data_IF_838183415638
#
_entry.id   IF_838183415638
#
_cell.length_a   1.000
_cell.length_b   1.000
_cell.length_c   1.000
_cell.angle_alpha   90.00
_cell.angle_beta   90.00
_cell.angle_gamma   90.00
#
_symmetry.space_group_name_H-M   'P 1'
#
loop_
_entity.id
_entity.type
_entity.pdbx_description
1 polymer ?
#
# COMPACT_ATOMS: atom_id res chain seq x y z
N UNK A 1 -6.83 -2.89 -29.68
CA UNK A 1 -7.45 -1.66 -28.97
C UNK A 1 -7.52 -2.06 -27.48
N UNK A 2 -6.28 -2.11 -26.39
CA UNK A 2 -6.62 -2.35 -24.89
C UNK A 2 -7.87 -1.83 -24.37
N UNK A 3 -8.59 -2.30 -23.57
CA UNK A 3 -9.17 -2.06 -22.61
C UNK A 3 -9.14 -1.07 -21.52
N UNK A 4 -9.92 -0.22 -21.23
CA UNK A 4 -9.12 0.66 -19.28
C UNK A 4 -9.20 -0.07 -18.71
N UNK A 5 -9.71 -1.65 -18.72
CA UNK A 5 -10.12 -2.64 -17.52
C UNK A 5 -8.37 -3.46 -17.46
N UNK A 6 -7.48 -3.29 -18.74
CA UNK A 6 -6.07 -3.73 -18.84
C UNK A 6 -5.35 -2.42 -18.38
N UNK A 7 -5.45 -1.50 -18.73
CA UNK A 7 -4.39 0.14 -18.78
C UNK A 7 -4.51 0.59 -17.49
N UNK A 8 -5.64 0.46 -16.65
CA UNK A 8 -5.56 0.94 -15.38
C UNK A 8 -4.99 0.25 -14.27
N UNK A 9 -5.34 -0.73 -14.46
CA UNK A 9 -4.22 -1.77 -13.44
C UNK A 9 -3.16 -2.22 -13.88
N UNK A 10 -2.85 -2.20 -15.04
CA UNK A 10 -1.33 -2.40 -14.91
C UNK A 10 -0.26 -0.73 -14.88
N UNK A 11 -1.16 -0.07 -15.73
CA UNK A 11 -0.40 1.65 -14.68
C UNK A 11 -0.11 1.81 -13.31
N UNK A 12 -1.48 1.07 -12.64
CA UNK A 12 -1.02 0.65 -11.24
C UNK A 12 -0.47 0.13 -10.70
N UNK A 13 -0.16 -0.94 -11.44
CA UNK A 13 0.99 -1.85 -10.46
C UNK A 13 2.57 -1.54 -11.59
N UNK A 14 2.41 -1.23 -12.34
CA UNK A 14 3.62 -0.33 -12.63
C UNK A 14 4.35 0.94 -11.69
N UNK A 15 3.02 2.01 -11.47
CA UNK A 15 3.12 3.05 -10.44
C UNK A 15 4.02 2.33 -8.90
N UNK A 16 3.28 1.33 -8.29
CA UNK A 16 3.48 0.30 -7.26
C UNK A 16 4.53 -0.14 -6.94
N UNK A 17 5.34 -0.85 -8.25
CA UNK A 17 7.22 -1.25 -8.40
C UNK A 17 7.26 -0.08 -8.19
N UNK A 18 7.45 1.30 -9.30
CA UNK A 18 8.46 1.96 -9.23
C UNK A 18 8.28 2.59 -7.52
N UNK A 19 7.57 2.82 -6.37
CA UNK A 19 6.97 2.66 -5.48
C UNK A 19 8.05 1.79 -4.42
N UNK A 20 7.77 0.92 -5.23
CA UNK A 20 7.98 -0.12 -4.06
C UNK A 20 9.56 -0.87 -4.25
N UNK A 21 10.46 -0.23 -5.05
CA UNK A 21 11.72 0.07 -5.37
C UNK A 21 12.01 1.40 -4.67
N UNK A 22 11.79 2.30 -4.94
CA UNK A 22 12.43 3.52 -3.91
C UNK A 22 12.07 3.00 -2.49
N UNK A 23 10.55 2.93 -1.96
CA UNK A 23 10.65 2.64 -0.65
C UNK A 23 11.97 1.66 -0.05
N UNK A 24 12.41 0.73 -0.56
CA UNK A 24 13.52 -0.29 -0.62
C UNK A 24 14.68 0.12 -0.78
N UNK A 25 15.00 1.03 -1.67
CA UNK A 25 16.65 1.65 -1.59
C UNK A 25 16.59 2.46 -0.46
N UNK A 26 15.74 3.52 -0.20
CA UNK A 26 15.63 3.96 1.31
C UNK A 26 15.90 3.29 2.11
N UNK A 27 15.24 2.48 2.07
CA UNK A 27 15.74 1.23 3.52
C UNK A 27 17.13 0.44 3.59
N UNK A 28 17.51 0.27 2.25
CA UNK A 28 18.69 0.11 2.19
C UNK A 28 19.84 1.12 2.45
N UNK A 29 19.50 2.23 2.32
CA UNK A 29 20.24 3.65 2.55
C UNK A 29 20.28 3.93 4.02
N UNK A 30 19.35 3.53 4.70
CA UNK A 30 19.24 3.80 5.88
C UNK A 30 19.39 2.27 7.23
N UNK A 31 20.21 1.54 6.68
CA UNK A 31 20.53 -0.07 7.45
C UNK A 31 21.30 0.13 8.37
N UNK A 32 21.73 0.95 8.01
CA UNK A 32 23.50 0.80 9.19
C UNK A 32 22.91 1.48 10.48
N UNK A 33 21.29 2.13 10.11
CA UNK A 33 20.62 2.48 11.11
C UNK A 33 20.11 1.48 11.78
N UNK A 34 19.82 0.46 12.21
CA UNK A 34 19.30 -0.72 12.03
C UNK A 34 18.37 -0.80 12.78
N UNK A 35 17.71 0.07 13.74
CA UNK A 35 16.48 0.34 14.07
C UNK A 35 15.26 1.12 13.84
N UNK A 36 15.84 1.95 12.96
CA UNK A 36 14.75 2.81 12.10
C UNK A 36 14.29 2.37 10.91
N UNK A 37 14.33 1.29 10.24
CA UNK A 37 14.03 1.22 8.75
C UNK A 37 12.72 -0.09 8.57
N UNK A 38 12.64 -0.47 9.79
CA UNK A 38 11.22 -1.58 9.70
C UNK A 38 10.11 -0.87 9.00
N UNK A 39 9.71 -0.43 9.23
CA UNK A 39 8.32 0.47 8.79
C UNK A 39 8.23 0.80 7.01
N UNK A 40 9.94 1.24 6.24
CA UNK A 40 10.21 1.33 4.94
C UNK A 40 10.42 -0.32 4.51
N UNK A 41 10.45 -1.24 4.94
CA UNK A 41 10.45 -2.93 4.72
C UNK A 41 9.07 -2.86 4.30
N UNK A 42 8.37 -2.85 5.47
CA UNK A 42 6.29 -3.09 5.56
C UNK A 42 5.89 -2.21 4.33
N UNK A 43 6.44 -1.33 4.77
CA UNK A 43 5.98 -0.29 2.84
C UNK A 43 6.58 -1.24 1.55
N UNK A 44 7.31 -1.62 1.30
CA UNK A 44 8.11 -1.78 0.43
C UNK A 44 7.57 -3.32 0.40
N UNK A 45 7.19 -4.08 1.27
CA UNK A 45 6.68 -5.42 0.66
C UNK A 45 4.76 -4.99 0.55
N UNK A 46 4.52 -4.33 1.21
CA UNK A 46 2.91 -3.99 1.21
C UNK A 46 2.80 -3.52 -0.38
N UNK A 47 3.50 -2.48 -0.90
CA UNK A 47 3.17 -1.71 -2.48
C UNK A 47 4.12 -2.79 -2.94
N UNK A 48 4.72 -4.12 -2.83
CA UNK A 48 4.89 -5.19 -4.02
C UNK A 48 3.53 -6.12 -4.10
N UNK A 49 2.64 -6.28 -2.97
CA UNK A 49 1.28 -7.15 -2.85
C UNK A 49 0.34 -6.16 -3.80
N UNK A 50 0.61 -4.86 -3.72
CA UNK A 50 -0.30 -4.02 -4.83
C UNK A 50 -0.13 -4.19 -6.17
N UNK A 51 1.42 -4.19 -6.10
CA UNK A 51 1.81 -4.21 -7.71
C UNK A 51 1.41 -5.82 -8.09
N UNK A 52 1.23 -7.08 -7.48
CA UNK A 52 1.06 -8.38 -7.93
C UNK A 52 -0.31 -8.10 -8.27
N UNK A 53 -1.42 -7.31 -7.27
CA UNK A 53 -2.71 -7.48 -7.21
C UNK A 53 -3.37 -6.34 -8.55
N UNK A 54 -2.66 -5.57 -8.76
CA UNK A 54 -2.65 -4.32 -10.36
C UNK A 54 -2.51 -5.33 -11.51
N UNK A 55 -1.03 -6.40 -11.34
CA UNK A 55 -0.87 -6.68 -12.52
C UNK A 55 -1.31 -8.22 -13.34
N UNK A 56 -1.95 -9.24 -11.74
CA UNK A 56 -3.78 -9.99 -11.73
C UNK A 56 -4.67 -9.59 -12.06
N UNK A 57 -4.91 -8.22 -12.09
CA UNK A 57 -6.45 -7.96 -12.93
C UNK A 57 -5.96 -7.15 -14.50
N UNK A 58 -4.79 -6.77 -14.47
CA UNK A 58 -4.33 -6.46 -16.04
C UNK A 58 -4.28 -7.94 -16.77
N UNK A 59 -3.54 -9.06 -16.21
CA UNK A 59 -3.59 -10.02 -16.91
C UNK A 59 -5.65 -10.63 -16.99
N UNK A 60 -6.20 -10.75 -15.77
CA UNK A 60 -7.15 -10.67 -16.23
C UNK A 60 -7.97 -10.47 -17.67
N UNK A 61 -7.89 -9.11 -17.16
CA UNK A 61 -8.34 -8.17 -18.56
C UNK A 61 -8.06 -8.63 -19.69
N UNK A 62 -6.85 -8.84 -19.84
CA UNK A 62 -6.06 -9.10 -20.90
C UNK A 62 -5.96 -10.58 -21.65
N UNK A 63 -6.42 -11.84 -21.24
CA UNK A 63 -6.23 -13.16 -21.05
C UNK A 63 -7.25 -13.92 -20.30
N UNK A 64 -8.04 -13.22 -19.62
CA UNK A 64 -9.01 -13.80 -19.14
C UNK A 64 -8.88 -14.53 -17.85
N UNK A 65 -9.98 -15.51 -17.15
CA UNK A 65 -9.69 -15.96 -16.04
C UNK A 65 -8.28 -17.23 -15.93
N UNK A 66 -7.93 -17.28 -14.64
CA UNK A 66 -6.82 -18.17 -14.09
C UNK A 66 -6.82 -18.40 -12.52
N UNK A 67 -7.02 -19.53 -12.12
CA UNK A 67 -6.94 -20.02 -10.84
C UNK A 67 -6.01 -18.76 -10.09
N UNK A 68 -4.58 -19.50 -10.29
CA UNK A 68 -3.66 -18.87 -10.57
C UNK A 68 -3.84 -17.65 -10.21
N UNK A 69 -3.90 -16.89 -11.04
CA UNK A 69 -3.79 -15.43 -10.75
C UNK A 69 -4.96 -14.81 -9.64
N UNK A 70 -6.12 -15.41 -10.01
CA UNK A 70 -7.12 -15.53 -9.39
C UNK A 70 -6.74 -15.27 -7.55
N UNK A 71 -6.05 -16.37 -7.39
CA UNK A 71 -5.61 -16.96 -5.73
C UNK A 71 -4.50 -15.59 -5.66
N UNK A 72 -3.22 -15.04 -6.53
CA UNK A 72 -2.91 -14.24 -6.03
C UNK A 72 -2.94 -12.96 -6.55
N UNK A 73 -4.10 -12.18 -7.21
CA UNK A 73 -4.56 -11.07 -6.77
C UNK A 73 -5.48 -11.09 -5.30
N UNK A 74 -6.45 -12.38 -5.31
CA UNK A 74 -6.72 -12.28 -3.83
C UNK A 74 -6.14 -12.24 -2.63
N UNK A 75 -5.31 -12.82 -2.28
CA UNK A 75 -4.45 -12.96 -1.41
C UNK A 75 -3.22 -11.79 -1.41
N UNK A 76 -3.00 -11.07 -2.34
CA UNK A 76 -1.78 -9.79 -2.19
C UNK A 76 -3.05 -8.82 -2.10
N UNK A 77 -3.53 -8.26 -3.19
CA UNK A 77 -4.31 -7.33 -3.53
C UNK A 77 -5.48 -7.30 -2.63
N UNK A 78 -6.51 -7.94 -2.32
CA UNK A 78 -7.72 -8.11 -1.75
C UNK A 78 -7.54 -8.11 0.31
N UNK A 79 -6.43 -9.00 0.50
CA UNK A 79 -5.78 -9.60 1.70
C UNK A 79 -4.84 -8.89 2.67
N UNK A 80 -4.05 -8.81 2.04
CA UNK A 80 -2.51 -8.60 2.25
C UNK A 80 -2.07 -6.99 2.47
N UNK A 81 -2.55 -6.29 1.07
CA UNK A 81 -1.86 -5.16 1.17
C UNK A 81 -2.07 -3.78 1.95
N UNK A 82 -3.29 -3.88 2.93
CA UNK A 82 -3.41 -2.69 3.24
C UNK A 82 -3.33 -3.01 4.62
N UNK A 83 -2.99 -4.23 5.41
CA UNK A 83 -2.43 -4.73 6.49
C UNK A 83 -1.05 -4.64 6.91
N UNK A 84 -0.39 -5.48 5.38
CA UNK A 84 0.82 -5.00 5.41
C UNK A 84 1.60 -3.19 5.58
N UNK A 85 1.39 -2.41 4.72
CA UNK A 85 1.09 -0.86 4.95
C UNK A 85 0.69 -0.09 6.18
N UNK A 86 -0.54 -1.03 6.81
CA UNK A 86 -0.13 -0.92 7.74
C UNK A 86 0.34 -0.50 9.02
N UNK A 87 0.83 -1.86 8.84
CA UNK A 87 2.26 -3.04 10.00
C UNK A 87 3.09 -1.94 9.66
N UNK A 88 3.19 -1.44 8.67
CA UNK A 88 4.64 -0.41 8.49
C UNK A 88 4.47 0.97 9.46
N UNK A 89 3.25 1.26 9.21
CA UNK A 89 2.91 2.94 9.94
C UNK A 89 2.64 2.49 11.88
N UNK A 90 2.18 1.16 11.78
CA UNK A 90 2.44 0.90 13.60
C UNK A 90 4.16 1.08 13.80
N UNK A 91 4.92 0.47 13.11
CA UNK A 91 6.43 0.84 13.61
C UNK A 91 6.60 1.71 13.32
N UNK A 92 6.29 2.97 12.21
CA UNK A 92 6.65 4.09 12.82
C UNK A 92 6.05 4.80 13.97
N UNK A 93 4.79 4.81 14.63
CA UNK A 93 4.20 5.67 15.41
C UNK A 93 4.01 4.78 16.85
N UNK A 94 4.30 3.20 17.00
CA UNK A 94 4.26 2.52 17.92
C UNK A 94 5.42 2.15 18.92
N UNK A 95 5.50 2.05 19.97
CA UNK A 95 6.32 1.51 20.80
C UNK A 95 6.52 0.29 20.35
N UNK A 96 7.88 0.05 20.05
CA UNK A 96 8.61 -1.55 19.63
C UNK A 96 8.21 -2.92 19.59
N UNK A 97 7.60 -2.88 21.27
CA UNK A 97 7.13 -3.99 21.86
C UNK A 97 5.73 -4.48 21.17
N UNK A 98 4.72 -3.31 21.36
CA UNK A 98 3.49 -3.62 20.57
C UNK A 98 3.30 -3.73 19.03
N UNK A 99 4.64 -2.77 18.17
CA UNK A 99 4.25 -3.21 16.97
C UNK A 99 5.51 -4.86 16.12
N UNK A 100 6.28 -5.23 17.32
CA UNK A 100 6.54 -6.87 17.09
C UNK A 100 5.30 -7.46 17.42
N UNK A 101 4.28 -7.05 18.20
CA UNK A 101 3.52 -8.48 18.78
C UNK A 101 2.65 -8.31 17.65
N UNK A 102 2.22 -7.50 16.93
CA UNK A 102 1.11 -7.29 15.84
C UNK A 102 2.05 -7.52 15.15
N UNK A 103 3.45 -7.50 14.67
CA UNK A 103 4.03 -7.98 13.47
C UNK A 103 3.66 -9.81 13.35
N UNK A 104 3.93 -10.41 14.61
CA UNK A 104 3.55 -11.52 15.00
C UNK A 104 2.26 -12.35 14.62
N UNK A 105 1.32 -11.89 15.17
CA UNK A 105 0.05 -11.73 14.73
C UNK A 105 -0.23 -11.91 13.59
N UNK A 106 -0.32 -10.63 12.47
CA UNK A 106 -0.25 -10.21 11.12
C UNK A 106 0.74 -11.49 10.72
N UNK A 107 1.61 -11.81 11.02
CA UNK A 107 2.28 -12.90 9.73
C UNK A 107 1.64 -14.00 10.07
N UNK A 108 1.88 -14.80 11.58
CA UNK A 108 0.54 -16.16 11.70
C UNK A 108 -0.76 -15.93 10.94
N UNK A 109 -1.81 -14.98 10.99
CA UNK A 109 -2.69 -14.76 10.11
C UNK A 109 -2.43 -14.62 8.84
N UNK A 110 -1.41 -14.12 7.75
CA UNK A 110 -0.61 -13.91 6.79
C UNK A 110 -0.43 -15.56 6.11
N UNK A 111 0.22 -15.97 6.89
CA UNK A 111 0.38 -17.43 6.17
C UNK A 111 -0.88 -18.26 6.51
N UNK A 112 -1.95 -18.29 7.63
CA UNK A 112 -2.99 -19.03 8.18
C UNK A 112 -3.70 -18.46 6.35
N UNK A 113 -3.90 -17.04 5.91
CA UNK A 113 -4.62 -16.55 4.62
C UNK A 113 -4.27 -17.23 3.46
N UNK A 114 -3.28 -17.44 3.12
CA UNK A 114 -2.18 -17.80 2.12
C UNK A 114 -2.46 -19.53 1.90
N UNK A 115 -2.62 -20.00 3.31
CA UNK A 115 -2.76 -21.37 3.06
C UNK A 115 -4.55 -21.62 2.81
N UNK A 116 -5.51 -20.94 3.29
CA UNK A 116 -6.77 -20.97 3.14
C UNK A 116 -6.95 -20.52 1.17
N UNK A 117 -6.46 -19.43 1.22
CA UNK A 117 -6.44 -18.92 -0.31
C UNK A 117 -6.46 -20.06 -1.25
N UNK A 118 -4.40 -20.51 -0.96
CA UNK A 118 -4.49 -21.69 -1.93
C UNK A 118 -5.57 -22.82 -1.76
N UNK A 119 -5.69 -23.13 -0.89
CA UNK A 119 -6.06 -24.56 -0.90
C UNK A 119 -8.27 -24.68 -1.17
N UNK A 120 -8.60 -23.45 -1.59
CA UNK A 120 -10.06 -22.78 -1.61
C UNK A 120 -10.72 -23.74 -2.46
N UNK A 121 -12.17 -23.94 -2.54
CA UNK A 121 -12.53 -24.48 -3.51
C UNK A 121 -12.81 -23.11 -4.20
N UNK A 122 -12.66 -22.86 -6.02
CA UNK A 122 -13.25 -21.93 -6.73
C UNK A 122 -14.54 -22.23 -7.53
N UNK A 123 -15.27 -21.50 -7.72
CA UNK A 123 -16.51 -21.60 -8.63
C UNK A 123 -15.76 -21.22 -9.79
N UNK A 124 -15.70 -21.80 -11.00
CA UNK A 124 -15.27 -21.75 -12.31
C UNK A 124 -16.79 -20.99 -13.23
N UNK A 125 -17.88 -21.43 -12.90
CA UNK A 125 -18.92 -20.75 -13.33
C UNK A 125 -19.26 -18.97 -13.03
N UNK A 126 -19.16 -18.39 -11.77
CA UNK A 126 -18.44 -17.13 -11.64
C UNK A 126 -16.95 -16.72 -12.26
N UNK A 127 -16.62 -17.23 -13.16
CA UNK A 127 -15.46 -16.62 -14.08
C UNK A 127 -15.61 -16.24 -15.12
N UNK A 128 -16.86 -16.58 -15.85
CA UNK A 128 -17.22 -16.85 -17.19
C UNK A 128 -16.42 -15.71 -18.12
N UNK A 129 -16.01 -15.69 -19.27
CA UNK A 129 -14.90 -14.88 -20.25
C UNK A 129 -16.27 -13.41 -20.59
N UNK A 130 -17.14 -14.39 -20.23
CA UNK A 130 -18.32 -12.76 -20.65
C UNK A 130 -17.82 -11.57 -19.42
N UNK A 131 -16.94 -11.42 -18.23
CA UNK A 131 -17.26 -10.92 -17.58
C UNK A 131 -15.95 -10.25 -17.19
N UNK A 132 -15.83 -9.56 -18.43
CA UNK A 132 -14.54 -8.71 -19.15
C UNK A 132 -14.51 -7.14 -18.28
N UNK A 133 -15.15 -6.67 -17.33
CA UNK A 133 -15.48 -5.60 -16.21
C UNK A 133 -14.66 -6.29 -14.90
N UNK A 134 -13.67 -5.18 -14.57
CA UNK A 134 -12.78 -5.94 -13.30
C UNK A 134 -13.32 -5.66 -12.06
N UNK A 135 -14.74 -4.86 -11.96
CA UNK A 135 -15.58 -5.06 -10.54
C UNK A 135 -16.37 -6.34 -10.46
N UNK A 136 -15.98 -7.62 -11.46
CA UNK A 136 -16.90 -9.10 -11.44
C UNK A 136 -15.53 -10.03 -10.82
N UNK A 137 -14.23 -9.80 -10.56
CA UNK A 137 -13.22 -9.95 -10.01
C UNK A 137 -13.53 -10.07 -8.27
N UNK A 138 -14.70 -10.69 -7.99
CA UNK A 138 -15.26 -10.94 -6.70
C UNK A 138 -14.63 -11.75 -6.09
N UNK A 139 -14.04 -11.49 -4.48
CA UNK A 139 -14.37 -12.68 -3.24
C UNK A 139 -15.26 -13.87 -3.87
N UNK A 140 -16.74 -13.73 -4.41
CA UNK A 140 -17.68 -14.38 -4.58
C UNK A 140 -17.54 -16.23 -5.47
N UNK A 141 -16.14 -15.88 -6.37
CA UNK A 141 -15.82 -17.46 -6.44
C UNK A 141 -15.11 -18.09 -5.70
N UNK A 142 -15.01 -17.95 -4.52
CA UNK A 142 -14.24 -18.68 -3.44
C UNK A 142 -15.48 -19.15 -2.68
N UNK A 143 -15.47 -20.52 -2.99
CA UNK A 143 -16.77 -21.42 -2.62
C UNK A 143 -16.80 -21.16 -0.88
N UNK A 144 -15.26 -21.87 -0.70
CA UNK A 144 -14.90 -22.17 0.47
C UNK A 144 -14.93 -21.55 1.71
N UNK A 145 -15.92 -22.00 2.99
CA UNK A 145 -16.32 -21.03 4.08
C UNK A 145 -15.57 -20.53 4.68
N UNK A 146 -15.68 -18.93 5.33
CA UNK A 146 -14.72 -18.43 5.91
C UNK A 146 -13.22 -17.88 5.13
N UNK A 147 -12.81 -17.97 4.00
CA UNK A 147 -12.11 -17.50 3.21
C UNK A 147 -12.10 -16.57 3.01
N UNK A 148 -13.33 -15.48 2.68
CA UNK A 148 -13.77 -15.04 2.14
C UNK A 148 -13.72 -13.43 3.60
N UNK A 149 -14.10 -14.01 4.65
CA UNK A 149 -14.39 -13.49 6.33
C UNK A 149 -13.18 -12.73 6.72
N UNK A 150 -11.60 -13.23 6.08
CA UNK A 150 -10.62 -12.92 5.92
C UNK A 150 -10.39 -11.37 5.98
N UNK A 151 -10.43 -11.53 4.61
CA UNK A 151 -10.34 -9.77 3.67
C UNK A 151 -11.04 -8.39 4.86
N UNK A 152 -12.13 -8.56 5.48
CA UNK A 152 -12.69 -7.01 6.62
C UNK A 152 -11.62 -7.22 7.63
N UNK A 153 -11.40 -8.17 8.16
CA UNK A 153 -10.35 -8.18 9.07
C UNK A 153 -8.73 -7.36 8.84
N UNK A 154 -8.57 -8.13 7.79
CA UNK A 154 -7.04 -7.55 7.05
C UNK A 154 -7.71 -5.62 7.03
N UNK A 155 -8.35 -5.57 6.24
CA UNK A 155 -8.81 -4.83 5.38
C UNK A 155 -8.89 -3.55 6.72
N UNK A 156 -9.64 -3.87 7.87
CA UNK A 156 -10.11 -3.10 8.81
C UNK A 156 -8.59 -2.49 9.46
N UNK A 157 -7.92 -3.31 10.02
CA UNK A 157 -6.47 -3.48 10.38
C UNK A 157 -5.79 -2.75 10.10
N UNK A 158 -5.83 -2.60 8.15
CA UNK A 158 -4.66 -1.73 7.36
C UNK A 158 -5.58 -0.43 7.10
N UNK A 159 -6.45 0.15 7.44
CA UNK A 159 -7.51 1.02 7.09
C UNK A 159 -7.46 1.39 8.72
N UNK A 160 -7.28 1.40 10.24
CA UNK A 160 -7.09 1.88 10.74
C UNK A 160 -5.88 2.37 11.20
N UNK A 161 -4.88 1.35 11.10
CA UNK A 161 -3.03 1.85 11.07
C UNK A 161 -3.07 2.70 10.17
N UNK A 162 -2.78 2.50 9.09
CA UNK A 162 -2.09 2.84 7.81
C UNK A 162 -3.25 4.51 7.73
N UNK A 163 -4.47 4.65 7.63
CA UNK A 163 -5.10 6.10 7.66
C UNK A 163 -5.10 6.47 8.75
N UNK A 164 -5.53 5.93 9.74
CA UNK A 164 -5.53 6.62 10.79
C UNK A 164 -4.23 7.10 11.78
N UNK A 165 -3.85 6.23 11.39
CA UNK A 165 -1.76 6.95 11.82
C UNK A 165 -1.37 8.03 10.51
N UNK A 166 -1.41 7.79 9.52
CA UNK A 166 -1.15 8.81 9.01
C UNK A 166 -2.37 10.27 8.96
N UNK A 167 -3.23 10.45 9.01
CA UNK A 167 -4.23 11.57 9.74
C UNK A 167 -3.56 11.79 11.44
N UNK A 168 -3.39 10.61 12.41
CA UNK A 168 -2.53 11.40 13.55
C UNK A 168 -1.37 12.01 13.29
N UNK A 169 -0.40 11.39 12.38
CA UNK A 169 0.97 12.36 12.19
C UNK A 169 0.81 13.32 11.84
N UNK A 170 -0.40 13.66 10.81
CA UNK A 170 -0.79 14.93 10.03
C UNK A 170 -1.10 15.93 11.00
N UNK A 171 -2.19 15.45 11.79
CA UNK A 171 -2.69 16.23 13.26
C UNK A 171 -1.77 16.79 13.77
N UNK A 172 -0.65 16.02 14.40
CA UNK A 172 0.70 16.43 15.23
C UNK A 172 1.57 17.32 14.70
N UNK A 173 1.80 17.16 13.19
CA UNK A 173 2.60 18.08 12.50
C UNK A 173 1.85 19.56 12.39
N UNK A 174 0.38 19.52 11.84
CA UNK A 174 0.02 21.03 12.05
C UNK A 174 -0.65 21.40 13.14
N UNK A 175 -0.46 20.80 14.50
CA UNK A 175 -0.79 21.54 15.34
C UNK A 175 0.24 21.89 16.40
N UNK A 176 1.62 21.11 15.65
CA UNK A 176 2.82 22.33 16.27
C UNK A 176 3.15 23.18 15.43
N UNK A 177 2.71 23.35 14.17
CA UNK A 177 3.07 23.63 13.22
C UNK A 177 4.31 24.39 12.61
N UNK A 178 4.92 23.24 12.30
CA UNK A 178 6.02 22.17 12.26
C UNK A 178 5.83 21.48 10.81
N UNK A 179 6.69 21.48 9.89
CA UNK A 179 7.09 20.68 8.90
C UNK A 179 5.58 20.17 7.56
N UNK A 180 5.53 21.74 7.63
CA UNK A 180 3.59 21.99 6.74
C UNK A 180 3.92 21.03 5.59
N UNK A 181 5.19 20.09 5.34
CA UNK A 181 5.00 19.36 3.85
C UNK A 181 4.79 18.03 4.23
N UNK A 182 4.90 18.04 5.76
CA UNK A 182 4.70 16.27 6.11
C UNK A 182 3.34 15.90 6.75
N UNK A 183 2.91 17.24 6.69
CA UNK A 183 1.50 17.16 7.35
C UNK A 183 0.54 16.57 5.71
N UNK A 184 0.99 17.58 4.53
CA UNK A 184 0.15 17.12 3.60
C UNK A 184 0.68 16.12 2.68
N UNK A 185 1.76 15.60 3.16
CA UNK A 185 2.34 14.51 2.41
C UNK A 185 1.50 13.42 3.41
N UNK A 186 0.97 13.43 4.46
CA UNK A 186 0.59 12.60 5.26
C UNK A 186 -1.36 12.32 4.89
N UNK A 187 -1.93 13.68 4.49
CA UNK A 187 -3.14 13.59 4.24
C UNK A 187 -3.31 12.83 2.98
N UNK A 188 -1.90 13.02 1.65
CA UNK A 188 -2.01 12.61 0.71
C UNK A 188 -1.88 10.84 0.82
N UNK A 189 -1.17 10.61 1.81
CA UNK A 189 -1.65 9.09 1.91
C UNK A 189 -2.35 8.50 2.44
N UNK A 190 -2.88 8.93 3.31
CA UNK A 190 -4.42 8.85 4.17
C UNK A 190 -5.16 8.72 3.19
N UNK A 191 -5.93 9.90 2.02
CA UNK A 191 -6.62 9.63 1.01
C UNK A 191 -6.22 8.47 0.11
N UNK A 192 -5.16 9.01 -0.05
CA UNK A 192 -4.81 7.80 -1.28
C UNK A 192 -5.06 6.32 -1.28
N UNK A 193 -4.53 5.69 0.18
CA UNK A 193 -5.18 4.73 0.75
C UNK A 193 -6.60 4.33 0.68
N UNK A 194 -7.39 5.26 0.82
CA UNK A 194 -8.98 5.17 1.02
C UNK A 194 -9.52 4.63 -0.54
N UNK A 195 -8.73 5.44 -1.51
CA UNK A 195 -9.46 5.23 -2.82
C UNK A 195 -9.45 4.22 -3.96
N UNK A 196 -9.00 3.32 -2.92
CA UNK A 196 -9.56 1.83 -3.98
C UNK A 196 -10.49 1.26 -2.89
N UNK A 197 -10.91 1.62 -1.46
CA UNK A 197 -11.94 1.00 -0.72
C UNK A 197 -13.59 1.71 -1.52
N UNK A 198 -13.11 3.19 -1.29
CA UNK A 198 -13.83 3.54 -2.13
C UNK A 198 -14.51 3.33 -3.78
N UNK A 199 -13.46 3.12 -4.69
CA UNK A 199 -13.39 2.33 -6.25
C UNK A 199 -14.33 1.08 -5.64
N UNK A 200 -14.07 0.12 -4.86
CA UNK A 200 -14.76 -0.98 -4.93
C UNK A 200 -16.31 -0.56 -4.60
N UNK A 201 -16.30 0.17 -3.69
CA UNK A 201 -17.81 0.11 -3.19
C UNK A 201 -18.46 0.98 -4.69
N UNK A 202 -17.77 1.46 -5.44
CA UNK A 202 -18.65 2.19 -6.75
C UNK A 202 -18.70 1.94 -6.93
N UNK A 203 -17.98 0.77 -7.78
CA UNK A 203 -17.94 -0.39 -8.87
C UNK A 203 -19.34 -1.58 -8.40
N UNK A 204 -19.32 -2.06 -6.87
CA UNK A 204 -21.10 -2.26 -6.57
C UNK A 204 -22.21 -1.69 -7.17
N UNK A 205 -22.05 -0.44 -6.82
CA UNK A 205 -23.05 0.31 -7.34
C UNK A 205 -23.06 1.04 -8.97
N UNK A 206 -22.50 0.04 -9.43
CA UNK A 206 -22.61 -0.30 -11.30
C UNK A 206 -21.90 1.07 -12.10
N UNK A 207 -21.03 1.20 -11.77
CA UNK A 207 -19.98 2.28 -11.81
C UNK A 207 -18.75 1.16 -12.63
N UNK A 208 -18.67 1.21 -13.58
CA UNK A 208 -17.60 0.10 -14.10
C UNK A 208 -16.00 1.07 -13.86
N UNK A 209 -15.22 0.18 -13.85
CA UNK A 209 -13.66 1.01 -13.50
C UNK A 209 -13.71 1.69 -12.60
N UNK A 210 -14.63 1.86 -11.73
CA UNK A 210 -14.36 2.89 -10.48
C UNK A 210 -12.93 2.60 -9.19
N UNK A 211 -13.31 0.97 -9.24
CA UNK A 211 -12.04 0.08 -8.93
C UNK A 211 -10.64 0.33 -9.06
N UNK A 212 -10.54 0.40 -10.61
CA UNK A 212 -9.10 0.76 -11.22
C UNK A 212 -8.72 1.77 -10.95
N UNK A 213 -9.64 2.79 -11.54
CA UNK A 213 -9.46 3.76 -11.08
C UNK A 213 -8.99 4.56 -9.85
N UNK A 214 -9.88 4.15 -8.52
CA UNK A 214 -9.82 4.33 -7.54
C UNK A 214 -8.08 3.41 -7.14
N UNK A 215 -7.88 2.52 -7.21
CA UNK A 215 -6.49 2.27 -7.26
C UNK A 215 -5.17 2.80 -8.09
N UNK A 216 -5.71 2.90 -9.26
CA UNK A 216 -4.32 4.13 -9.81
C UNK A 216 -4.33 5.03 -9.03
N UNK A 217 -5.23 6.37 -8.70
CA UNK A 217 -5.19 7.41 -8.11
C UNK A 217 -4.39 7.52 -6.70
N UNK A 218 -5.21 6.09 -6.01
CA UNK A 218 -4.35 5.89 -4.85
C UNK A 218 -3.42 5.86 -4.53
N UNK A 219 -2.88 4.72 -5.69
CA UNK A 219 -1.15 4.83 -5.82
C UNK A 219 -0.50 5.27 -6.00
N UNK A 220 -1.16 6.57 -6.56
CA UNK A 220 -0.05 7.73 -7.28
C UNK A 220 0.05 9.02 -6.05
N UNK A 221 -1.56 8.88 -5.26
CA UNK A 221 -1.36 9.82 -4.06
C UNK A 221 -0.67 9.44 -3.01
N UNK A 222 -0.47 8.33 -2.62
CA UNK A 222 0.21 7.32 -1.42
C UNK A 222 1.96 7.45 -1.79
N UNK A 223 2.07 7.52 -3.36
CA UNK A 223 3.30 8.06 -3.79
C UNK A 223 3.79 9.29 -3.93
N UNK A 224 3.07 10.04 -3.93
CA UNK A 224 3.06 11.50 -4.24
C UNK A 224 3.42 11.63 -2.83
N UNK A 225 2.94 11.32 -1.65
CA UNK A 225 2.35 11.81 -0.48
C UNK A 225 4.03 11.19 0.15
N UNK A 226 4.37 10.14 0.04
CA UNK A 226 5.36 9.22 0.56
C UNK A 226 6.44 10.00 0.26
N UNK A 227 6.99 10.50 -1.46
CA UNK A 227 8.09 11.29 -1.32
C UNK A 227 7.98 12.68 -0.72
N UNK A 228 6.61 13.52 -0.59
CA UNK A 228 6.80 15.08 -0.02
C UNK A 228 6.87 14.84 1.76
N UNK A 229 6.35 13.35 2.12
CA UNK A 229 6.59 13.39 3.59
C UNK A 229 8.02 13.20 4.18
N UNK A 230 9.00 12.31 3.12
CA UNK A 230 10.10 11.73 3.82
C UNK A 230 10.85 12.94 2.73
N UNK A 231 10.65 13.68 1.38
CA UNK A 231 11.80 14.52 1.36
C UNK A 231 12.38 15.85 2.09
N UNK A 232 13.18 16.10 2.53
CA UNK A 232 14.10 17.38 3.69
C UNK A 232 13.75 18.52 2.52
N UNK A 233 12.94 19.73 3.57
CA UNK A 233 12.92 21.07 2.75
C UNK A 233 14.48 21.55 2.86
N UNK A 234 14.55 22.77 1.86
CA UNK A 234 16.01 23.42 2.10
C UNK A 234 16.07 23.58 3.40
N UNK A 235 14.98 24.52 4.37
CA UNK A 235 14.82 25.07 5.20
C UNK A 235 14.82 24.02 6.79
N UNK A 236 15.52 22.68 6.54
CA UNK A 236 15.26 21.70 7.19
C UNK A 236 17.41 21.29 6.88
N UNK A 237 17.54 21.52 5.61
CA UNK A 237 19.22 21.23 5.74
C UNK A 237 19.80 22.65 7.17
N UNK A 238 20.92 21.95 7.77
CA UNK A 238 21.82 22.70 8.85
C UNK A 238 22.44 23.52 7.66
N UNK A 239 22.33 25.01 7.80
CA UNK A 239 23.23 26.10 6.85
C UNK A 239 24.71 25.13 7.12
N UNK A 240 25.32 25.61 6.01
CA UNK A 240 26.65 25.20 6.11
C UNK A 240 27.45 26.18 6.65
N UNK A 241 27.84 25.63 7.85
CA UNK A 241 28.88 25.85 8.95
C UNK A 241 29.58 26.82 7.71
N UNK A 242 29.52 28.21 8.17
CA UNK A 242 30.36 29.10 7.17
C UNK A 242 31.88 28.64 8.02
N UNK A 243 32.63 28.58 6.99
CA UNK A 243 33.86 28.23 7.38
C UNK A 243 34.02 29.08 8.12
N UNK A 244 34.49 28.76 9.19
CA UNK A 244 35.37 29.46 10.40
C UNK A 244 36.57 29.89 9.81
N UNK A 245 36.62 31.21 9.31
CA UNK A 245 37.58 32.32 9.28
C UNK A 245 38.41 31.98 10.63
N UNK A 246 38.79 31.43 10.72
CA UNK A 246 40.33 31.12 11.88
C UNK A 246 40.79 32.25 11.20
N UNK A 247 41.35 33.45 11.96
CA UNK A 247 42.21 34.91 11.56
C UNK A 247 43.79 33.80 11.69
N UNK A 248 44.56 33.05 10.99
CA UNK A 248 46.00 33.15 11.20
C UNK A 248 46.70 34.36 12.04
N UNK A 249 46.61 34.03 13.55
CA UNK A 249 47.74 35.17 13.96
C UNK A 249 49.06 34.77 13.60
N UNK A 250 49.54 35.68 13.00
CA UNK A 250 51.06 35.23 12.13
C UNK A 250 51.52 35.95 13.53
N UNK A 251 52.53 35.84 14.23
CA UNK A 251 53.26 35.48 14.99
C UNK A 251 55.06 34.65 14.48
#
# INVERSE_FOLDING_TARGET
>A
MFSFNVLLPFASGIISTIFAVLVFRRYMEHKEAARRGAHLLLWGIGMVFYAIGGFCEAYYGAFGWSSLVFRLWYLCGAILVAAWLGQGTVYLLAKRKWANALMIVLGVASLYAAIRVFTAQLDPSLMTDSLHTGSELSGHAIVTGGVRGLTPFFNLYGTVTLVGGALYSSWIFWRKRILLHRTIGNILIAVGAMLPAFGGTFSRFGLPNALYLGELLGTILMFAGFIRATTPMKDEQPEPEAAADTPVLET
#
